data_IF_570298703101
#
_entry.id   IF_570298703101
#
_cell.length_a   1.000
_cell.length_b   1.000
_cell.length_c   1.000
_cell.angle_alpha   90.00
_cell.angle_beta   90.00
_cell.angle_gamma   90.00
#
_symmetry.space_group_name_H-M   'P 1'
#
loop_
_entity.id
_entity.type
_entity.pdbx_description
1 polymer ?
#
# COMPACT_ATOMS: atom_id res chain seq x y z
N UNK A 1 27.29 7.43 -44.00
CA UNK A 1 26.84 8.46 -42.71
C UNK A 1 26.41 7.73 -42.04
N UNK A 2 26.85 7.67 -40.75
CA UNK A 2 25.89 7.97 -39.13
C UNK A 2 25.41 8.54 -39.18
N UNK A 3 24.10 8.81 -38.74
CA UNK A 3 22.84 9.62 -38.58
C UNK A 3 23.55 9.43 -37.24
N UNK A 4 23.82 9.95 -36.67
CA UNK A 4 23.67 10.15 -34.95
C UNK A 4 21.96 10.66 -34.61
N UNK A 5 21.41 9.60 -34.27
CA UNK A 5 19.90 10.41 -33.74
C UNK A 5 20.56 11.40 -32.65
N UNK A 6 20.19 12.90 -33.08
CA UNK A 6 20.21 13.88 -32.16
C UNK A 6 19.13 13.33 -31.16
N UNK A 7 19.77 12.72 -29.69
CA UNK A 7 18.71 12.21 -28.60
C UNK A 7 18.51 13.84 -28.15
N UNK A 8 16.81 14.44 -28.39
CA UNK A 8 16.29 15.31 -27.64
C UNK A 8 15.85 14.86 -26.25
N UNK A 9 16.29 16.29 -25.53
CA UNK A 9 16.90 16.15 -24.58
C UNK A 9 15.68 16.51 -23.75
N UNK A 10 14.97 15.81 -22.82
CA UNK A 10 14.01 16.09 -21.94
C UNK A 10 13.81 17.04 -20.72
N UNK A 11 13.45 18.41 -21.19
CA UNK A 11 13.67 19.31 -19.96
C UNK A 11 12.79 18.66 -18.75
N UNK A 12 11.50 17.77 -18.79
CA UNK A 12 10.58 17.80 -18.14
C UNK A 12 10.02 16.73 -17.62
N UNK A 13 10.09 16.16 -16.40
CA UNK A 13 10.38 14.58 -15.50
C UNK A 13 8.63 14.74 -14.75
N UNK A 14 7.72 14.13 -15.58
CA UNK A 14 6.65 13.53 -15.10
C UNK A 14 6.54 12.69 -13.84
N UNK A 15 5.72 12.67 -12.76
CA UNK A 15 6.20 11.84 -11.85
C UNK A 15 4.57 11.59 -11.68
N UNK A 16 3.97 10.25 -12.00
CA UNK A 16 2.71 9.51 -12.28
C UNK A 16 2.55 8.55 -10.64
N UNK A 17 1.63 8.49 -9.78
CA UNK A 17 1.09 7.76 -8.94
C UNK A 17 -0.06 7.14 -9.48
N UNK A 18 -0.63 6.32 -8.42
CA UNK A 18 -1.75 5.55 -8.29
C UNK A 18 -3.26 6.55 -9.03
N UNK A 19 -3.13 7.33 -8.49
CA UNK A 19 -4.65 8.83 -8.62
C UNK A 19 -4.39 8.87 -10.57
N UNK A 20 -3.54 8.31 -10.88
CA UNK A 20 -3.26 8.79 -12.29
C UNK A 20 -4.32 7.49 -13.11
N UNK A 21 -4.04 6.42 -12.68
CA UNK A 21 -4.90 5.43 -13.52
C UNK A 21 -6.28 5.42 -13.15
N UNK A 22 -6.20 5.90 -11.53
CA UNK A 22 -7.77 5.88 -10.87
C UNK A 22 -8.64 7.01 -12.15
N UNK A 23 -7.53 8.13 -12.11
CA UNK A 23 -8.35 8.90 -13.02
C UNK A 23 -8.32 8.97 -14.76
N UNK A 24 -8.02 7.80 -14.97
CA UNK A 24 -8.57 7.37 -16.74
C UNK A 24 -9.38 6.22 -16.27
N UNK A 25 -9.91 5.76 -14.65
CA UNK A 25 -11.10 5.04 -14.31
C UNK A 25 -10.73 3.48 -14.54
N UNK A 26 -9.58 3.34 -14.46
CA UNK A 26 -8.93 1.92 -14.13
C UNK A 26 -9.26 1.42 -12.86
N UNK A 27 -9.32 0.11 -12.46
CA UNK A 27 -9.98 -0.10 -11.10
C UNK A 27 -7.90 -0.70 -10.46
N UNK A 28 -7.54 0.01 -10.02
CA UNK A 28 -6.41 -0.17 -9.55
C UNK A 28 -5.65 -0.47 -8.34
N UNK A 29 -6.62 0.42 -7.21
CA UNK A 29 -6.14 0.15 -5.82
C UNK A 29 -6.75 -1.06 -5.34
N UNK A 30 -6.44 -1.35 -4.09
CA UNK A 30 -6.14 -2.39 -3.11
C UNK A 30 -7.95 -2.79 -3.39
N UNK A 31 -8.78 -2.00 -2.98
CA UNK A 31 -9.79 -2.45 -2.47
C UNK A 31 -10.47 -2.72 -4.07
N UNK A 32 -10.24 -2.02 -5.22
CA UNK A 32 -11.11 -2.66 -6.27
C UNK A 32 -10.56 -4.12 -6.49
N UNK A 33 -9.37 -4.20 -6.11
CA UNK A 33 -8.61 -6.10 -6.20
C UNK A 33 -9.21 -6.97 -6.05
N UNK A 34 -9.71 -6.80 -4.35
CA UNK A 34 -10.73 -7.88 -3.95
C UNK A 34 -12.85 -7.36 -4.78
N UNK A 35 -12.03 -6.07 -4.78
CA UNK A 35 -13.90 -6.23 -5.21
C UNK A 35 -14.43 -6.58 -6.77
N UNK A 36 -12.86 -6.32 -7.69
CA UNK A 36 -13.84 -6.35 -8.80
C UNK A 36 -12.58 -7.21 -9.68
N UNK A 37 -11.76 -8.11 -9.15
CA UNK A 37 -11.02 -9.51 -9.52
C UNK A 37 -11.96 -9.93 -10.23
N UNK A 38 -12.16 -10.43 -11.49
CA UNK A 38 -12.55 -11.19 -12.64
C UNK A 38 -11.96 -12.53 -12.23
N UNK A 39 -10.90 -13.75 -12.01
CA UNK A 39 -10.52 -14.49 -11.26
C UNK A 39 -11.53 -15.26 -10.76
N UNK A 40 -12.06 -16.45 -11.74
CA UNK A 40 -13.45 -17.43 -10.78
C UNK A 40 -12.62 -18.08 -9.27
N UNK A 41 -11.86 -18.78 -9.70
CA UNK A 41 -10.97 -19.35 -8.24
C UNK A 41 -10.46 -18.62 -7.09
N UNK A 42 -10.40 -17.28 -7.67
CA UNK A 42 -10.15 -16.17 -6.46
C UNK A 42 -11.27 -16.00 -5.96
N UNK A 43 -12.73 -16.07 -6.56
CA UNK A 43 -13.95 -14.93 -6.23
C UNK A 43 -14.45 -16.35 -5.56
N UNK A 44 -14.23 -17.31 -6.13
CA UNK A 44 -15.13 -18.63 -5.28
C UNK A 44 -14.05 -18.36 -4.02
N UNK A 45 -13.00 -18.59 -3.41
CA UNK A 45 -12.39 -19.06 -2.46
C UNK A 45 -12.10 -17.41 -1.71
N UNK A 46 -12.69 -16.56 -1.83
CA UNK A 46 -12.70 -15.08 -1.06
C UNK A 46 -14.29 -15.62 -0.60
N UNK A 47 -15.31 -16.23 -1.57
CA UNK A 47 -16.75 -16.36 -1.14
C UNK A 47 -16.79 -16.99 0.16
N UNK A 48 -16.01 -18.33 -0.11
CA UNK A 48 -15.96 -19.14 1.26
C UNK A 48 -15.48 -19.04 1.79
N UNK A 49 -14.29 -18.29 1.75
CA UNK A 49 -13.55 -17.41 3.42
C UNK A 49 -14.99 -16.85 4.19
N UNK A 50 -15.65 -15.60 3.43
CA UNK A 50 -16.33 -14.85 4.21
C UNK A 50 -17.72 -15.88 4.61
N UNK A 51 -17.99 -17.16 3.80
CA UNK A 51 -19.25 -17.69 4.17
C UNK A 51 -18.69 -18.13 5.79
N UNK A 52 -17.55 -19.16 6.13
CA UNK A 52 -17.02 -19.49 6.90
C UNK A 52 -16.42 -18.49 8.04
N UNK A 53 -16.47 -16.92 7.87
CA UNK A 53 -16.46 -16.31 9.19
C UNK A 53 -17.42 -16.22 9.29
N UNK A 54 -18.64 -16.02 8.45
CA UNK A 54 -20.08 -15.98 8.89
C UNK A 54 -20.46 -16.66 9.85
N UNK A 55 -19.96 -18.17 9.75
CA UNK A 55 -20.77 -19.48 10.64
C UNK A 55 -19.61 -19.29 11.83
N UNK A 56 -18.26 -18.87 12.03
CA UNK A 56 -17.75 -18.53 13.10
C UNK A 56 -18.49 -17.68 13.74
N UNK A 57 -18.18 -16.40 13.41
CA UNK A 57 -19.01 -14.95 14.14
C UNK A 57 -20.55 -15.35 14.63
N UNK A 58 -21.80 -16.36 13.57
CA UNK A 58 -22.85 -16.97 14.43
C UNK A 58 -22.73 -17.42 15.41
N UNK A 59 -21.86 -18.55 15.65
CA UNK A 59 -21.46 -19.31 16.46
C UNK A 59 -21.06 -19.01 17.66
N UNK A 60 -20.02 -17.97 17.45
CA UNK A 60 -19.39 -17.48 19.01
C UNK A 60 -20.31 -16.21 19.23
N UNK A 61 -21.61 -15.66 18.79
CA UNK A 61 -22.04 -14.54 18.67
C UNK A 61 -23.29 -15.06 19.32
N UNK A 62 -23.77 -16.37 19.16
CA UNK A 62 -24.92 -16.62 19.64
C UNK A 62 -24.98 -16.89 20.95
N UNK A 63 -23.99 -17.24 22.00
CA UNK A 63 -23.97 -16.99 23.40
C UNK A 63 -22.75 -16.27 24.12
N UNK A 64 -22.34 -15.33 23.69
CA UNK A 64 -21.11 -14.60 24.02
C UNK A 64 -20.67 -14.84 25.33
N UNK A 65 -21.57 -14.59 26.46
CA UNK A 65 -21.32 -14.49 27.94
C UNK A 65 -21.00 -16.77 28.78
N UNK A 66 -21.50 -17.67 27.56
CA UNK A 66 -21.45 -19.34 27.78
C UNK A 66 -20.56 -19.58 26.97
N UNK A 67 -19.45 -19.42 26.22
CA UNK A 67 -18.06 -19.53 25.28
C UNK A 67 -17.10 -19.10 25.68
N UNK A 68 -16.46 -19.65 26.24
CA UNK A 68 -14.92 -19.62 26.51
C UNK A 68 -13.78 -19.52 25.32
N UNK A 69 -12.51 -19.08 25.58
CA UNK A 69 -11.37 -19.02 24.55
C UNK A 69 -11.19 -20.42 23.91
N UNK A 70 -11.13 -21.71 24.66
CA UNK A 70 -10.93 -23.18 24.24
C UNK A 70 -12.06 -23.51 23.77
N UNK A 71 -13.43 -23.26 23.83
CA UNK A 71 -14.88 -23.75 23.09
C UNK A 71 -14.58 -22.77 21.67
N UNK A 72 -14.12 -21.87 21.72
CA UNK A 72 -14.08 -20.74 20.55
C UNK A 72 -12.95 -21.20 19.60
N UNK A 73 -11.78 -21.48 20.45
CA UNK A 73 -10.61 -21.99 19.69
C UNK A 73 -11.12 -23.33 18.75
N UNK A 74 -11.73 -24.24 19.71
CA UNK A 74 -12.39 -25.28 18.91
C UNK A 74 -13.27 -25.25 17.61
N UNK A 75 -14.30 -24.43 17.85
CA UNK A 75 -15.05 -23.89 17.06
C UNK A 75 -14.45 -23.71 15.60
N UNK A 76 -13.58 -22.58 15.92
CA UNK A 76 -12.52 -21.78 14.79
C UNK A 76 -11.99 -23.08 14.23
N UNK A 77 -11.30 -24.11 14.77
CA UNK A 77 -10.51 -25.48 14.36
C UNK A 77 -11.47 -26.24 13.80
N UNK A 78 -12.89 -26.52 14.08
CA UNK A 78 -13.62 -27.10 13.22
C UNK A 78 -13.89 -26.30 11.94
N UNK A 79 -14.71 -25.24 11.50
CA UNK A 79 -14.88 -24.07 10.79
C UNK A 79 -13.67 -24.58 9.53
N UNK A 80 -12.50 -24.43 10.02
CA UNK A 80 -11.30 -24.08 9.00
C UNK A 80 -10.68 -25.54 9.07
N UNK A 81 -10.97 -26.61 9.25
CA UNK A 81 -10.58 -28.05 9.20
C UNK A 81 -10.34 -28.30 7.27
N UNK A 82 -11.36 -28.16 6.95
CA UNK A 82 -11.63 -28.12 5.54
C UNK A 82 -11.51 -27.24 4.55
N UNK A 83 -11.04 -26.05 5.03
CA UNK A 83 -11.10 -25.27 4.67
C UNK A 83 -9.30 -24.77 3.79
N UNK A 84 -9.04 -25.22 2.96
CA UNK A 84 -7.53 -24.81 2.14
C UNK A 84 -7.64 -23.98 1.33
N UNK A 85 -6.71 -23.41 0.77
CA UNK A 85 -7.01 -22.25 0.03
C UNK A 85 -5.58 -22.06 -1.37
N UNK A 86 -6.11 -22.59 -2.52
CA UNK A 86 -4.58 -22.68 -3.35
C UNK A 86 -4.25 -21.11 -4.50
N UNK A 87 -5.52 -20.45 -4.24
CA UNK A 87 -5.57 -19.53 -5.09
C UNK A 87 -4.83 -17.72 -4.16
N UNK A 88 -5.85 -17.65 -3.14
CA UNK A 88 -5.49 -17.00 -2.27
C UNK A 88 -4.11 -17.19 -1.02
N UNK A 89 -3.36 -16.28 -0.96
CA UNK A 89 -2.13 -15.82 -0.31
C UNK A 89 -2.73 -16.12 1.08
N UNK A 90 -1.73 -16.21 2.47
CA UNK A 90 -1.97 -15.57 3.63
C UNK A 90 -2.50 -14.34 4.01
N UNK A 91 -1.95 -13.13 2.83
CA UNK A 91 -1.98 -11.76 3.01
C UNK A 91 -3.31 -11.37 2.42
N UNK A 92 -3.51 -12.30 1.36
CA UNK A 92 -4.95 -12.09 0.82
C UNK A 92 -6.01 -12.37 1.76
N UNK A 93 -5.82 -13.54 2.45
CA UNK A 93 -6.76 -14.02 3.57
C UNK A 93 -6.95 -13.20 4.61
N UNK A 94 -5.99 -12.62 5.34
CA UNK A 94 -5.22 -11.55 6.05
C UNK A 94 -6.06 -10.34 5.50
N UNK A 95 -6.17 -9.58 4.76
CA UNK A 95 -6.93 -8.23 4.47
C UNK A 95 -8.28 -8.82 4.60
N UNK A 96 -8.80 -9.67 3.68
CA UNK A 96 -10.31 -9.96 3.48
C UNK A 96 -10.98 -10.03 5.28
N UNK A 97 -9.70 -11.04 6.37
CA UNK A 97 -10.00 -10.65 7.56
C UNK A 97 -10.25 -9.61 8.13
N UNK A 98 -9.52 -8.54 7.43
CA UNK A 98 -9.56 -7.20 8.42
C UNK A 98 -10.90 -6.63 7.55
N UNK A 99 -10.92 -6.74 6.24
CA UNK A 99 -12.03 -6.13 5.97
C UNK A 99 -13.26 -6.55 6.34
N UNK A 100 -13.25 -8.05 6.60
CA UNK A 100 -14.53 -8.85 7.44
C UNK A 100 -14.74 -8.16 8.97
N UNK A 101 -13.72 -7.98 9.59
CA UNK A 101 -14.02 -7.68 11.26
C UNK A 101 -14.35 -5.77 11.01
N UNK A 102 -13.75 -4.90 9.63
CA UNK A 102 -14.50 -3.66 9.72
C UNK A 102 -16.03 -4.03 9.29
N UNK A 103 -16.06 -4.36 8.11
CA UNK A 103 -17.57 -4.20 7.76
C UNK A 103 -18.96 -4.96 8.94
N UNK A 104 -18.48 -5.77 9.70
CA UNK A 104 -19.43 -6.31 10.53
C UNK A 104 -19.17 -5.59 12.07
N UNK A 105 -17.88 -4.34 11.72
CA UNK A 105 -17.68 -3.91 13.42
C UNK A 105 -17.63 -4.99 14.55
N UNK A 106 -16.57 -5.94 14.41
CA UNK A 106 -15.90 -6.84 15.36
C UNK A 106 -15.04 -6.31 16.22
N UNK A 107 -14.73 -6.12 17.28
CA UNK A 107 -13.75 -5.63 18.11
C UNK A 107 -14.28 -3.99 18.75
N UNK A 108 -13.63 -3.55 19.59
CA UNK A 108 -14.12 -2.38 20.34
C UNK A 108 -13.77 -1.40 19.41
N UNK A 109 -14.24 -0.03 19.46
CA UNK A 109 -14.14 1.08 18.58
C UNK A 109 -12.44 1.41 18.25
N UNK A 110 -11.57 0.90 19.47
CA UNK A 110 -10.68 1.52 19.43
C UNK A 110 -9.94 0.25 17.88
N UNK A 111 -10.09 -0.40 17.27
CA UNK A 111 -10.28 -1.32 16.24
C UNK A 111 -10.92 -0.84 15.37
N UNK A 112 -11.46 0.42 14.83
CA UNK A 112 -12.21 1.11 13.90
C UNK A 112 -10.57 1.28 12.95
N UNK A 113 -10.69 0.01 11.96
CA UNK A 113 -9.45 0.46 11.12
C UNK A 113 -10.16 1.42 9.79
N UNK A 114 -9.38 2.42 10.18
CA UNK A 114 -9.95 3.59 9.43
C UNK A 114 -9.56 3.28 7.92
N UNK A 115 -8.72 2.67 7.37
CA UNK A 115 -8.69 2.20 6.26
C UNK A 115 -7.65 0.65 6.28
N UNK A 116 -8.80 -0.47 6.19
CA UNK A 116 -8.18 -1.67 6.01
C UNK A 116 -7.75 -1.96 4.39
N UNK A 117 -7.77 -1.35 3.84
CA UNK A 117 -7.40 -1.44 2.24
C UNK A 117 -6.02 -0.73 1.99
N UNK A 118 -5.63 -0.21 3.28
CA UNK A 118 -3.94 -0.02 3.18
C UNK A 118 -3.14 -0.71 3.33
N UNK A 119 -2.87 -1.61 2.48
CA UNK A 119 -1.96 -2.64 2.35
C UNK A 119 -0.73 -2.67 2.79
N UNK A 120 -0.18 -1.75 2.53
CA UNK A 120 1.45 -1.26 3.08
C UNK A 120 1.65 -1.39 4.24
N UNK A 121 0.70 0.17 4.51
CA UNK A 121 0.34 0.12 6.36
C UNK A 121 -0.22 -1.30 7.19
N UNK A 122 -1.02 -2.10 6.57
CA UNK A 122 -1.30 -2.90 7.35
C UNK A 122 -0.52 -3.96 7.58
N UNK A 123 0.51 -3.80 6.22
CA UNK A 123 1.77 -4.87 6.74
C UNK A 123 2.59 -4.29 7.78
N UNK A 124 3.14 -2.99 7.58
CA UNK A 124 3.28 -2.54 8.68
C UNK A 124 3.44 -2.53 10.32
N UNK A 125 1.81 -2.77 10.63
CA UNK A 125 1.14 -2.75 11.40
C UNK A 125 1.25 -4.49 12.27
N UNK A 126 1.46 -5.18 11.04
CA UNK A 126 1.39 -6.44 11.76
C UNK A 126 2.78 -6.58 12.28
N UNK A 127 4.10 -5.83 11.56
CA UNK A 127 5.00 -6.50 12.06
C UNK A 127 5.55 -5.33 12.87
N UNK A 128 4.68 -4.06 13.03
CA UNK A 128 5.57 -2.94 13.97
C UNK A 128 4.56 -2.33 14.41
N UNK A 129 4.43 -2.14 15.71
CA UNK A 129 3.94 -1.15 17.12
C UNK A 129 3.46 0.19 16.86
N UNK A 130 2.27 0.34 16.73
CA UNK A 130 1.83 2.20 17.36
C UNK A 130 1.99 2.35 18.84
N UNK A 131 2.57 3.45 18.74
CA UNK A 131 2.45 3.49 20.50
C UNK A 131 1.45 4.39 20.88
N UNK A 132 0.15 3.40 21.59
CA UNK A 132 -0.95 4.30 22.05
C UNK A 132 -1.03 4.10 24.01
N UNK A 133 -0.45 4.94 24.33
CA UNK A 133 -0.85 5.01 26.54
C UNK A 133 -0.12 4.03 26.74
N UNK A 134 1.13 3.61 27.43
CA UNK A 134 1.89 3.47 28.40
C UNK A 134 1.18 1.73 28.02
N UNK A 135 0.83 0.98 28.22
CA UNK A 135 0.51 -0.82 28.16
C UNK A 135 1.24 -1.33 26.89
N UNK A 136 1.62 -2.48 27.27
CA UNK A 136 2.76 -3.52 26.23
C UNK A 136 1.55 -4.02 25.43
N UNK A 137 1.81 -3.29 24.05
CA UNK A 137 1.10 -3.89 22.93
C UNK A 137 1.77 -4.67 22.18
N UNK A 138 1.27 -5.87 22.10
CA UNK A 138 1.64 -7.12 21.01
C UNK A 138 1.39 -6.62 19.46
N UNK A 139 2.06 -7.09 18.84
CA UNK A 139 1.79 -7.41 17.14
C UNK A 139 1.53 -8.39 17.07
N UNK A 140 0.50 -7.89 15.62
CA UNK A 140 -0.30 -9.49 14.51
C UNK A 140 0.56 -10.39 14.37
N UNK A 141 2.18 -10.37 14.67
CA UNK A 141 2.88 -11.44 14.15
C UNK A 141 3.23 -11.40 15.75
N UNK A 142 3.39 -11.22 16.58
CA UNK A 142 3.46 -11.59 18.05
C UNK A 142 2.31 -12.74 18.15
N UNK A 143 1.02 -12.27 18.28
CA UNK A 143 -0.02 -12.44 18.42
C UNK A 143 -0.33 -14.12 17.66
N UNK A 144 0.46 -14.38 16.63
CA UNK A 144 0.27 -15.54 15.31
C UNK A 144 1.28 -15.92 16.21
N UNK A 145 2.52 -15.85 16.28
CA UNK A 145 3.42 -16.65 17.24
C UNK A 145 2.98 -17.48 18.15
N UNK A 146 2.52 -16.32 19.23
CA UNK A 146 1.86 -16.38 20.45
C UNK A 146 0.87 -18.11 20.39
N UNK A 147 -0.39 -17.84 19.34
CA UNK A 147 -1.62 -18.58 19.27
C UNK A 147 -1.13 -19.51 18.47
N UNK A 148 0.10 -19.54 17.40
CA UNK A 148 -0.05 -20.85 16.88
C UNK A 148 0.85 -22.15 18.01
N UNK A 149 1.71 -21.76 18.60
CA UNK A 149 2.34 -22.36 20.01
C UNK A 149 0.49 -22.72 20.81
N UNK A 150 0.27 -22.03 20.67
CA UNK A 150 -0.37 -22.63 21.33
C UNK A 150 -1.92 -23.87 20.99
N UNK A 151 -1.95 -23.38 19.76
CA UNK A 151 -2.37 -24.81 18.98
C UNK A 151 -1.65 -25.77 18.87
N UNK A 152 -0.28 -25.54 18.98
CA UNK A 152 0.32 -26.86 18.15
C UNK A 152 0.52 -28.03 19.76
N UNK A 153 0.65 -26.88 20.80
CA UNK A 153 1.08 -27.47 21.99
C UNK A 153 -0.55 -28.49 22.80
N UNK A 154 -1.61 -28.03 21.92
CA UNK A 154 -2.69 -28.67 22.49
C UNK A 154 -3.20 -27.65 23.95
N UNK A 155 -2.69 -27.31 25.00
CA UNK A 155 -2.45 -26.57 26.03
C UNK A 155 -3.14 -24.98 25.70
N UNK A 156 -4.06 -25.22 25.33
CA UNK A 156 -4.85 -23.82 25.42
C UNK A 156 -4.65 -23.00 26.83
N UNK A 157 -4.04 -21.85 26.79
CA UNK A 157 -2.96 -21.70 28.19
C UNK A 157 -3.96 -20.89 29.11
N UNK A 158 -3.98 -21.79 30.54
CA UNK A 158 -3.97 -20.87 31.67
C UNK A 158 -2.99 -19.51 31.70
N UNK A 159 -2.68 -19.23 30.90
CA UNK A 159 -2.18 -18.10 31.08
C UNK A 159 -2.59 -17.28 30.35
N UNK A 160 -4.11 -17.08 29.42
CA UNK A 160 -5.26 -16.30 29.14
C UNK A 160 -6.23 -15.61 30.51
N UNK A 161 -6.06 -16.71 31.54
CA UNK A 161 -7.01 -16.63 32.46
C UNK A 161 -6.31 -15.91 33.77
N UNK A 162 -4.95 -15.82 33.58
CA UNK A 162 -3.75 -14.88 34.63
C UNK A 162 -4.08 -13.68 34.29
N UNK A 163 -4.24 -13.28 33.15
CA UNK A 163 -4.05 -11.71 33.17
C UNK A 163 -5.77 -10.88 33.18
N UNK A 164 -6.00 -10.85 34.53
CA UNK A 164 -6.48 -9.30 34.82
C UNK A 164 -7.01 -9.53 36.48
N UNK A 165 -5.89 -9.13 37.07
CA UNK A 165 -7.11 -8.49 38.54
C UNK A 165 -7.71 -7.61 38.34
N UNK A 166 -9.33 -7.92 39.18
CA UNK A 166 -10.58 -7.31 38.99
C UNK A 166 -10.33 -5.83 39.05
N UNK A 167 -10.98 -5.20 37.73
CA UNK A 167 -11.04 -3.61 38.30
C UNK A 167 -12.21 -3.18 38.90
N UNK A 168 -12.22 -2.97 39.94
CA UNK A 168 -13.23 -2.86 41.12
C UNK A 168 -13.48 -1.52 40.58
N UNK A 169 -14.45 -1.08 39.74
CA UNK A 169 -15.45 0.13 39.75
C UNK A 169 -16.62 0.36 40.35
N UNK A 170 -16.77 0.81 41.32
CA UNK A 170 -18.14 0.54 42.44
C UNK A 170 -19.25 0.03 41.48
N UNK A 171 -20.03 -1.34 42.60
CA UNK A 171 -21.51 -1.65 42.06
C UNK A 171 -22.02 -2.00 40.94
N UNK A 172 -21.11 -2.49 39.71
CA UNK A 172 -21.35 -3.51 38.72
C UNK A 172 -20.56 -4.36 38.88
N UNK A 173 -20.45 -5.16 39.40
CA UNK A 173 -19.68 -6.96 38.87
C UNK A 173 -20.01 -7.04 37.53
N UNK A 174 -19.42 -6.54 36.54
CA UNK A 174 -19.25 -7.12 34.98
C UNK A 174 -18.80 -9.11 35.22
N UNK A 175 -19.37 -10.06 34.96
CA UNK A 175 -18.48 -11.19 34.87
C UNK A 175 -17.57 -10.85 33.51
N UNK A 176 -16.03 -10.76 34.31
CA UNK A 176 -15.05 -10.71 33.57
C UNK A 176 -14.70 -12.21 32.44
N UNK A 177 -15.92 -12.96 31.93
CA UNK A 177 -15.86 -14.06 30.81
C UNK A 177 -16.79 -13.55 30.21
N UNK A 178 -17.24 -12.54 29.34
CA UNK A 178 -17.39 -12.09 28.12
C UNK A 178 -16.25 -11.44 27.26
N UNK A 179 -16.63 -12.66 26.47
CA UNK A 179 -15.49 -12.57 25.11
C UNK A 179 -15.38 -11.09 24.95
N UNK A 180 -14.34 -10.44 24.48
CA UNK A 180 -13.60 -9.15 23.90
C UNK A 180 -13.94 -9.41 22.66
N UNK A 181 -14.59 -8.69 21.51
CA UNK A 181 -14.81 -8.91 20.28
C UNK A 181 -13.24 -8.87 19.50
N UNK A 182 -12.20 -7.96 20.53
CA UNK A 182 -10.85 -8.29 20.26
C UNK A 182 -10.00 -9.47 19.82
N UNK A 183 -11.23 -10.85 20.17
CA UNK A 183 -10.08 -11.97 20.10
C UNK A 183 -10.10 -12.53 19.03
N UNK A 184 -11.22 -12.42 17.90
CA UNK A 184 -11.74 -12.73 17.01
C UNK A 184 -10.90 -12.90 16.19
N UNK A 185 -9.83 -11.83 15.53
CA UNK A 185 -8.63 -12.04 14.78
C UNK A 185 -7.76 -12.52 15.36
N UNK A 186 -7.41 -12.56 16.50
CA UNK A 186 -6.43 -13.59 17.30
C UNK A 186 -6.56 -14.47 17.26
N UNK A 187 -7.48 -15.14 17.73
CA UNK A 187 -7.98 -16.92 17.43
C UNK A 187 -8.11 -16.71 15.95
N UNK A 188 -8.31 -16.40 14.89
CA UNK A 188 -8.32 -16.81 13.76
C UNK A 188 -7.29 -16.94 12.76
N UNK A 189 -6.11 -16.36 12.89
CA UNK A 189 -4.72 -15.85 12.66
C UNK A 189 -3.47 -17.06 12.08
N UNK A 190 -3.60 -17.80 13.08
CA UNK A 190 -3.12 -19.08 13.41
C UNK A 190 -3.82 -19.74 12.06
N UNK A 191 -4.81 -19.85 12.35
CA UNK A 191 -5.39 -21.07 10.91
C UNK A 191 -5.45 -20.62 9.65
N UNK A 192 -5.61 -19.24 9.48
CA UNK A 192 -4.72 -18.66 8.10
C UNK A 192 -3.55 -19.58 7.56
N UNK A 193 -2.27 -19.48 8.68
CA UNK A 193 -1.56 -20.59 8.04
C UNK A 193 -1.61 -22.09 8.10
N UNK A 194 -2.49 -22.64 8.38
CA UNK A 194 -3.05 -24.25 8.01
C UNK A 194 -3.66 -23.88 6.68
N UNK A 195 -4.45 -22.85 6.41
CA UNK A 195 -5.02 -22.96 5.11
C UNK A 195 -4.06 -22.78 3.62
N UNK A 196 -2.66 -22.30 4.62
CA UNK A 196 -1.61 -22.50 3.24
C UNK A 196 -0.59 -23.76 3.50
N UNK A 197 -0.88 -24.67 4.26
CA UNK A 197 -0.10 -25.85 4.43
C UNK A 197 1.16 -25.22 5.57
N UNK A 198 1.08 -23.63 6.17
CA UNK A 198 1.93 -23.69 6.90
C UNK A 198 2.25 -23.90 8.21
N UNK A 199 3.40 -24.75 8.38
CA UNK A 199 3.26 -26.00 9.78
C UNK A 199 3.80 -24.67 10.76
N UNK A 200 5.20 -24.06 11.03
CA UNK A 200 6.03 -23.26 11.40
C UNK A 200 5.79 -21.91 10.65
N UNK A 201 5.33 -20.86 11.33
CA UNK A 201 6.02 -19.50 10.84
C UNK A 201 7.23 -18.79 10.57
N UNK A 202 7.96 -18.34 9.86
CA UNK A 202 8.68 -17.67 9.45
C UNK A 202 8.50 -16.50 8.93
N UNK A 203 9.57 -15.23 9.23
CA UNK A 203 9.92 -14.20 7.85
C UNK A 203 9.87 -15.07 6.53
N UNK A 204 10.60 -15.59 6.03
CA UNK A 204 10.87 -16.36 5.15
C UNK A 204 9.40 -16.79 4.77
N UNK A 205 9.18 -17.44 5.36
CA UNK A 205 7.22 -17.96 5.01
C UNK A 205 6.43 -16.82 4.41
N UNK A 206 6.44 -16.15 5.35
CA UNK A 206 5.25 -14.67 4.95
C UNK A 206 5.66 -13.69 3.77
N UNK A 207 6.95 -13.58 3.83
CA UNK A 207 7.61 -13.31 2.67
C UNK A 207 7.48 -13.91 1.38
N UNK A 208 7.49 -15.18 1.33
CA UNK A 208 6.90 -16.23 0.30
C UNK A 208 5.32 -15.83 -0.29
N UNK A 209 4.55 -15.85 1.02
CA UNK A 209 3.23 -15.09 0.74
C UNK A 209 2.99 -13.85 0.29
N UNK A 210 3.68 -13.08 0.59
CA UNK A 210 4.05 -11.97 -0.19
C UNK A 210 4.00 -11.65 -1.47
N UNK A 211 5.31 -12.32 -1.83
CA UNK A 211 5.09 -12.43 -3.45
C UNK A 211 4.09 -13.56 -3.91
N UNK A 212 3.59 -13.91 -3.22
CA UNK A 212 1.91 -14.87 -3.93
C UNK A 212 1.17 -14.16 -4.22
N UNK A 213 0.80 -12.94 -3.43
CA UNK A 213 -0.22 -11.65 -3.09
C UNK A 213 -0.04 -10.31 -4.48
N UNK A 214 1.58 -10.47 -4.28
CA UNK A 214 2.20 -9.18 -5.75
C UNK A 214 1.77 -9.80 -6.66
N UNK A 215 1.82 -11.46 -6.71
CA UNK A 215 1.76 -11.81 -8.51
C UNK A 215 0.27 -12.03 -8.35
N UNK A 216 -0.65 -12.40 -8.03
CA UNK A 216 -2.18 -12.34 -7.78
C UNK A 216 -2.60 -11.10 -8.31
N UNK A 217 -1.83 -10.02 -7.70
CA UNK A 217 -1.86 -8.58 -7.73
C UNK A 217 -1.55 -8.04 -9.35
N UNK A 218 -0.32 -8.16 -9.58
CA UNK A 218 0.39 -8.49 -10.57
C UNK A 218 -0.69 -8.66 -12.03
N UNK A 219 -1.38 -10.05 -12.07
CA UNK A 219 -1.77 -10.85 -12.78
C UNK A 219 -3.57 -10.10 -13.16
N UNK A 220 -3.71 -9.53 -11.91
CA UNK A 220 -5.68 -8.71 -11.93
C UNK A 220 -4.96 -7.42 -12.63
N UNK A 221 -4.32 -6.65 -12.40
CA UNK A 221 -3.65 -5.13 -13.06
C UNK A 221 -3.54 -5.38 -14.45
N UNK A 222 -2.60 -6.40 -15.24
CA UNK A 222 -2.03 -7.17 -16.51
C UNK A 222 -3.46 -6.71 -17.50
N UNK A 223 -4.81 -7.07 -16.96
CA UNK A 223 -5.84 -7.36 -17.39
C UNK A 223 -6.63 -6.07 -17.32
N UNK A 224 -6.57 -4.69 -17.17
CA UNK A 224 -7.02 -3.87 -16.78
C UNK A 224 -6.60 -2.96 -18.10
N UNK A 225 -5.59 -2.69 -18.74
CA UNK A 225 -5.52 -1.80 -20.00
C UNK A 225 -6.12 -2.60 -20.96
N UNK A 226 -6.18 -4.44 -21.32
CA UNK A 226 -6.86 -4.93 -22.21
C UNK A 226 -8.15 -4.58 -22.32
N UNK A 227 -8.98 -4.33 -21.09
CA UNK A 227 -10.29 -3.90 -21.18
C UNK A 227 -10.72 -2.67 -21.81
N UNK A 228 -10.03 -1.95 -22.67
CA UNK A 228 -10.37 -0.85 -23.12
C UNK A 228 -9.23 -0.70 -24.46
N UNK A 229 -9.89 -0.77 -25.52
CA UNK A 229 -9.49 -0.66 -26.95
C UNK A 229 -8.70 0.79 -27.26
N UNK A 230 -9.01 1.91 -26.17
CA UNK A 230 -8.68 3.07 -26.35
C UNK A 230 -7.73 3.12 -25.18
N UNK A 231 -7.43 2.51 -24.34
CA UNK A 231 -6.29 2.93 -23.44
C UNK A 231 -5.06 3.66 -23.48
N UNK A 232 -4.67 2.94 -24.64
CA UNK A 232 -2.94 3.48 -25.12
C UNK A 232 -3.38 5.09 -25.20
N UNK A 233 -4.53 5.24 -26.30
CA UNK A 233 -5.01 6.77 -26.88
C UNK A 233 -5.06 7.75 -25.39
N UNK A 234 -6.39 6.81 -24.74
CA UNK A 234 -6.44 8.13 -23.22
C UNK A 234 -5.01 8.19 -22.30
N UNK A 235 -4.55 7.23 -22.75
CA UNK A 235 -3.53 7.31 -21.40
C UNK A 235 -2.14 8.31 -21.98
N UNK A 236 -1.85 8.13 -22.94
CA UNK A 236 -0.88 9.41 -23.78
C UNK A 236 -1.63 10.89 -23.86
N UNK A 237 -2.61 10.96 -24.10
CA UNK A 237 -3.36 11.99 -24.29
C UNK A 237 -3.96 12.45 -22.83
N UNK A 238 -4.03 12.16 -21.67
CA UNK A 238 -3.60 12.43 -20.31
C UNK A 238 -2.26 13.31 -20.02
N UNK A 239 -1.48 11.46 -20.00
CA UNK A 239 0.00 12.23 -19.87
C UNK A 239 0.25 13.33 -20.66
N UNK A 240 0.38 13.39 -22.11
CA UNK A 240 0.69 14.52 -22.87
C UNK A 240 0.22 16.33 -22.07
N UNK A 241 -1.48 15.71 -21.97
CA UNK A 241 -1.92 17.13 -21.18
C UNK A 241 -1.39 17.24 -19.85
N UNK A 242 -1.12 16.58 -19.02
CA UNK A 242 -0.56 16.82 -17.50
C UNK A 242 1.13 17.42 -18.20
N UNK A 243 2.17 16.88 -19.06
CA UNK A 243 2.91 17.26 -18.99
C UNK A 243 3.94 18.79 -19.74
N UNK A 244 2.77 19.49 -20.34
CA UNK A 244 2.64 20.21 -20.92
C UNK A 244 3.88 20.71 -21.62
N UNK A 245 4.70 19.67 -22.11
CA UNK A 245 5.69 19.16 -22.79
C UNK A 245 6.12 18.48 -24.35
N UNK A 246 6.28 19.19 -24.91
CA UNK A 246 6.19 18.38 -26.53
C UNK A 246 7.55 17.10 -26.29
N UNK A 247 8.04 17.18 -25.03
CA UNK A 247 9.37 15.72 -24.87
C UNK A 247 9.79 15.72 -23.17
N UNK A 248 9.20 14.75 -22.71
CA UNK A 248 9.69 14.52 -21.23
C UNK A 248 9.91 13.02 -21.18
N UNK A 249 10.31 13.14 -19.77
CA UNK A 249 10.29 11.45 -18.55
C UNK A 249 9.20 11.52 -17.66
N UNK A 250 9.08 10.24 -17.57
CA UNK A 250 7.88 9.22 -17.15
C UNK A 250 8.65 8.60 -15.51
N UNK A 251 8.72 9.00 -14.43
CA UNK A 251 8.41 8.62 -13.32
C UNK A 251 7.47 7.71 -12.89
N UNK A 252 7.17 6.78 -13.11
CA UNK A 252 6.06 5.82 -12.52
C UNK A 252 6.00 5.03 -11.28
N UNK A 253 5.03 5.21 -10.21
CA UNK A 253 4.71 4.55 -9.24
C UNK A 253 3.60 3.46 -9.20
N UNK A 254 3.01 3.66 -10.39
CA UNK A 254 2.35 2.84 -11.06
C UNK A 254 2.64 1.12 -11.60
N UNK A 255 1.92 0.56 -11.38
CA UNK A 255 1.96 -0.88 -11.85
C UNK A 255 1.52 -1.50 -13.42
N UNK A 256 0.54 -0.13 -13.99
CA UNK A 256 0.46 -0.44 -14.83
C UNK A 256 1.07 -0.30 -16.51
N UNK A 257 1.39 -0.92 -16.98
CA UNK A 257 2.45 -0.41 -18.58
C UNK A 257 1.69 1.05 -18.86
N UNK A 258 2.56 1.59 -19.15
CA UNK A 258 2.81 2.88 -19.94
C UNK A 258 3.32 3.00 -20.95
N UNK A 259 2.00 3.04 -22.01
CA UNK A 259 2.19 2.73 -23.47
C UNK A 259 3.09 4.15 -24.14
N UNK A 260 4.33 3.40 -24.30
CA UNK A 260 5.46 4.54 -25.26
C UNK A 260 5.52 4.44 -26.67
N UNK A 261 4.71 3.59 -27.42
CA UNK A 261 4.71 3.54 -28.45
C UNK A 261 3.46 5.31 -29.03
N UNK A 262 4.09 5.27 -30.60
CA UNK A 262 3.18 6.74 -31.32
C UNK A 262 1.86 5.60 -31.34
N UNK A 263 0.67 6.38 -31.24
CA UNK A 263 -0.94 6.25 -31.35
C UNK A 263 -0.61 6.34 -32.93
N UNK A 264 -0.35 7.07 -34.18
CA UNK A 264 -0.51 7.46 -35.53
C UNK A 264 0.69 7.28 -36.24
N UNK A 265 0.74 6.29 -37.53
CA UNK A 265 2.20 6.62 -38.18
C UNK A 265 2.66 7.35 -38.25
N UNK A 266 3.83 8.28 -38.38
CA UNK A 266 4.55 9.26 -38.45
C UNK A 266 4.61 10.78 -37.15
N UNK A 267 3.95 9.92 -36.60
CA UNK A 267 3.80 10.85 -34.85
C UNK A 267 5.15 11.03 -34.28
N UNK A 268 5.71 11.80 -33.83
CA UNK A 268 7.07 11.99 -32.87
C UNK A 268 6.45 11.37 -31.72
N UNK A 269 7.20 10.29 -30.85
CA UNK A 269 7.21 9.84 -29.46
C UNK A 269 7.28 11.53 -28.47
N UNK A 270 6.32 11.58 -27.50
CA UNK A 270 6.91 12.73 -26.59
C UNK A 270 7.41 11.89 -24.99
N UNK A 271 7.15 10.42 -24.84
CA UNK A 271 8.18 9.84 -23.83
C UNK A 271 9.24 9.45 -24.00
N UNK A 272 10.38 9.97 -24.04
CA UNK A 272 11.71 9.95 -23.62
C UNK A 272 12.05 8.67 -23.14
N UNK A 273 11.85 8.74 -21.92
CA UNK A 273 12.15 7.51 -20.77
C UNK A 273 11.09 7.61 -19.98
N UNK A 274 11.11 6.16 -19.43
CA UNK A 274 10.25 5.45 -18.18
C UNK A 274 10.59 4.65 -17.32
N UNK A 275 10.63 5.29 -15.91
CA UNK A 275 11.07 4.43 -15.03
C UNK A 275 9.93 4.10 -13.79
N UNK A 276 9.71 2.86 -13.66
CA UNK A 276 8.94 2.43 -12.45
C UNK A 276 9.43 1.98 -11.39
N UNK A 277 9.14 2.58 -10.32
CA UNK A 277 9.63 2.81 -8.75
C UNK A 277 9.30 1.48 -8.02
N UNK A 278 8.22 0.88 -8.48
CA UNK A 278 8.04 0.18 -7.52
C UNK A 278 7.93 -1.24 -8.37
N UNK A 279 7.99 -1.46 -9.68
CA UNK A 279 8.00 -2.51 -10.96
C UNK A 279 6.88 -2.32 -11.68
N UNK A 280 6.64 -3.29 -12.25
CA UNK A 280 5.48 -3.17 -13.39
C UNK A 280 5.33 -4.97 -13.90
N UNK A 281 3.89 -4.93 -14.76
CA UNK A 281 2.91 -6.32 -15.07
C UNK A 281 3.16 -6.23 -16.09
N UNK A 282 4.43 -5.28 -17.32
CA UNK A 282 4.61 -5.77 -18.54
C UNK A 282 6.21 -6.87 -18.32
N UNK A 283 6.71 -6.79 -16.93
CA UNK A 283 8.39 -7.83 -16.86
C UNK A 283 8.44 -8.05 -15.51
N UNK A 284 7.12 -8.69 -15.18
CA UNK A 284 7.06 -9.65 -13.68
C UNK A 284 8.17 -10.45 -13.57
N UNK A 285 9.01 -10.88 -14.60
CA UNK A 285 10.41 -11.55 -14.56
C UNK A 285 11.64 -10.76 -14.17
N UNK A 286 12.16 -9.79 -14.27
CA UNK A 286 12.60 -8.63 -14.21
C UNK A 286 12.57 -7.74 -13.74
N UNK A 287 11.56 -7.12 -13.10
CA UNK A 287 10.98 -5.85 -12.58
C UNK A 287 9.70 -6.52 -12.02
N UNK A 288 9.49 -7.10 -11.47
CA UNK A 288 8.63 -7.96 -10.58
C UNK A 288 7.64 -6.55 -9.70
N UNK A 289 6.23 -6.42 -9.33
CA UNK A 289 5.73 -5.68 -8.88
C UNK A 289 6.01 -5.76 -7.02
N UNK A 290 6.59 -4.64 -6.47
CA UNK A 290 7.14 -4.44 -5.17
C UNK A 290 5.97 -3.25 -4.43
N UNK A 291 5.42 -4.42 -3.43
CA UNK A 291 4.14 -3.89 -2.14
C UNK A 291 5.10 -4.25 -0.99
N UNK A 292 5.54 -3.23 -0.41
CA UNK A 292 6.60 -3.19 1.13
C UNK A 292 6.33 -2.02 1.65
N UNK A 293 7.10 -2.11 2.86
CA UNK A 293 7.08 -1.31 4.29
C UNK A 293 8.12 -0.34 3.71
N UNK A 294 8.17 1.05 4.13
CA UNK A 294 9.17 2.31 4.21
C UNK A 294 9.86 1.60 5.52
N UNK A 295 11.49 1.95 5.09
CA UNK A 295 12.87 1.28 5.68
C UNK A 295 13.32 2.01 6.52
N UNK A 296 12.39 3.59 7.30
CA UNK A 296 13.02 4.32 7.99
C UNK A 296 13.07 4.20 9.31
N UNK A 297 12.52 2.82 9.71
CA UNK A 297 12.85 2.55 11.27
C UNK A 297 13.58 1.21 11.51
N UNK A 298 13.75 0.78 10.25
CA UNK A 298 13.76 -0.77 10.03
C UNK A 298 15.32 -1.17 9.89
N UNK A 299 16.04 -1.63 10.80
CA UNK A 299 17.72 -1.96 10.78
C UNK A 299 18.03 -3.15 9.69
N UNK A 300 19.22 -3.26 9.30
CA UNK A 300 19.69 -4.28 7.99
C UNK A 300 19.69 -5.54 8.37
N UNK A 301 19.82 -5.56 10.30
CA UNK A 301 19.68 -7.11 10.76
C UNK A 301 18.52 -6.96 11.08
N UNK A 302 18.27 -6.98 11.14
CA UNK A 302 15.95 -7.04 11.33
C UNK A 302 15.47 -8.13 10.16
N UNK A 303 14.44 -9.65 10.71
CA UNK A 303 14.18 -10.17 9.79
C UNK A 303 12.76 -9.55 9.25
N UNK A 304 12.53 -8.17 9.29
CA UNK A 304 11.36 -7.59 9.07
C UNK A 304 11.77 -6.75 7.71
N UNK A 305 13.48 -6.72 7.49
CA UNK A 305 14.12 -6.45 6.47
C UNK A 305 13.60 -6.57 5.10
N UNK A 306 13.35 -7.63 4.96
CA UNK A 306 13.15 -8.39 3.63
C UNK A 306 11.47 -7.57 3.33
N UNK A 307 10.72 -7.28 4.26
CA UNK A 307 9.58 -6.48 3.49
C UNK A 307 9.59 -4.98 2.80
N UNK A 308 10.74 -4.84 3.23
CA UNK A 308 10.78 -3.08 3.21
C UNK A 308 11.07 -2.76 1.32
N UNK A 309 10.68 -1.93 0.88
CA UNK A 309 10.64 -1.28 -0.58
C UNK A 309 12.43 -1.00 -0.79
N UNK A 310 13.24 -0.98 -0.01
CA UNK A 310 14.44 -0.68 -0.41
C UNK A 310 15.48 -1.92 -0.08
N UNK A 311 14.94 -3.24 0.46
CA UNK A 311 15.50 -4.55 0.74
C UNK A 311 15.27 -4.56 -1.10
N UNK A 312 13.81 -5.14 -1.13
CA UNK A 312 13.33 -5.62 -3.22
C UNK A 312 14.25 -5.21 -3.68
N UNK A 313 14.12 -3.23 -3.97
CA UNK A 313 14.84 -2.70 -4.81
C UNK A 313 16.20 -3.30 -4.64
N UNK A 314 17.10 -3.59 -3.78
CA UNK A 314 18.73 -4.36 -3.34
C UNK A 314 18.69 -5.58 -4.31
N UNK A 315 17.93 -6.45 -3.43
CA UNK A 315 17.81 -7.71 -4.03
C UNK A 315 17.64 -8.12 -5.77
N UNK A 316 17.04 -7.21 -6.34
CA UNK A 316 16.75 -7.57 -7.68
C UNK A 316 17.63 -7.52 -8.86
N UNK A 317 18.57 -6.24 -8.47
CA UNK A 317 20.04 -5.93 -8.99
C UNK A 317 19.74 -4.93 -10.39
N UNK A 318 18.76 -3.99 -10.09
CA UNK A 318 18.20 -3.34 -11.31
C UNK A 318 19.31 -2.78 -11.61
N UNK A 319 19.75 -3.14 -13.00
CA UNK A 319 21.70 -3.32 -13.34
C UNK A 319 21.03 -2.11 -14.61
N UNK A 320 20.31 -1.19 -14.25
CA UNK A 320 20.53 0.49 -15.39
C UNK A 320 20.34 1.56 -14.82
N UNK A 321 21.87 1.69 -14.37
CA UNK A 321 21.94 2.69 -14.28
C UNK A 321 20.70 4.10 -15.40
N UNK A 322 20.48 4.78 -15.16
CA UNK A 322 19.48 5.49 -16.26
C UNK A 322 19.09 6.46 -15.61
N UNK A 323 19.61 7.50 -16.52
CA UNK A 323 20.03 9.09 -16.47
C UNK A 323 18.37 9.62 -16.04
N UNK A 324 17.48 9.59 -15.46
CA UNK A 324 16.18 9.74 -15.56
C UNK A 324 16.23 11.39 -15.18
N UNK A 325 17.13 11.72 -14.29
CA UNK A 325 17.34 12.45 -13.59
C UNK A 325 18.74 13.50 -13.89
N UNK A 326 18.95 13.76 -15.37
CA UNK A 326 20.08 14.92 -15.71
C UNK A 326 19.82 16.26 -15.18
N UNK A 327 21.01 16.63 -15.49
CA UNK A 327 20.84 18.01 -14.58
C UNK A 327 20.33 18.96 -15.66
N UNK A 328 19.60 18.53 -16.55
CA UNK A 328 19.07 19.63 -17.87
C UNK A 328 17.45 19.19 -17.42
N UNK A 329 17.09 18.91 -15.95
CA UNK A 329 15.83 18.95 -15.76
C UNK A 329 15.27 19.81 -15.19
N UNK A 330 14.41 21.08 -15.77
CA UNK A 330 13.74 22.09 -15.30
C UNK A 330 12.26 21.93 -14.44
N UNK A 331 11.28 20.96 -15.01
CA UNK A 331 10.27 21.19 -14.63
C UNK A 331 10.25 19.67 -14.06
N UNK A 332 9.41 19.92 -12.60
CA UNK A 332 9.23 18.11 -12.10
C UNK A 332 7.46 18.66 -12.07
N UNK A 333 6.79 17.58 -12.39
CA UNK A 333 5.29 17.43 -12.61
C UNK A 333 4.97 16.37 -11.76
N UNK A 334 4.40 16.40 -10.92
CA UNK A 334 3.65 15.27 -9.68
C UNK A 334 2.16 15.10 -9.86
N UNK A 335 1.69 14.25 -10.37
CA UNK A 335 0.36 14.03 -10.58
C UNK A 335 -0.41 12.46 -10.10
N UNK A 336 -1.30 12.63 -9.05
CA UNK A 336 -1.70 11.42 -8.84
C UNK A 336 -1.10 10.70 -7.86
N UNK A 337 -0.39 10.91 -7.39
CA UNK A 337 0.66 10.32 -5.97
C UNK A 337 0.11 10.74 -4.87
N UNK A 338 0.08 9.97 -4.21
CA UNK A 338 -0.78 9.97 -2.14
C UNK A 338 0.39 10.72 -1.60
N UNK A 339 1.97 10.53 -2.39
CA UNK A 339 2.99 11.16 -0.98
C UNK A 339 2.67 10.52 0.13
N UNK A 340 2.66 9.22 0.18
CA UNK A 340 2.79 8.89 1.52
C UNK A 340 3.87 8.42 2.08
N UNK A 341 4.35 8.27 3.31
CA UNK A 341 5.61 7.86 4.27
C UNK A 341 6.31 6.69 3.14
N UNK A 342 5.89 6.02 3.25
CA UNK A 342 6.97 5.09 2.64
C UNK A 342 7.32 5.06 1.07
N UNK A 343 6.90 6.12 0.57
CA UNK A 343 7.87 6.26 -0.61
C UNK A 343 8.57 7.80 -1.12
N UNK A 344 8.30 8.30 0.92
CA UNK A 344 9.09 9.45 0.88
C UNK A 344 10.99 9.80 0.55
N UNK A 345 11.26 8.82 0.75
CA UNK A 345 12.72 7.96 0.43
C UNK A 345 13.52 8.35 -1.03
N UNK A 346 12.41 8.18 -2.17
CA UNK A 346 12.40 8.31 -3.75
C UNK A 346 12.17 10.01 -3.98
N UNK A 347 11.65 10.63 -3.29
CA UNK A 347 11.27 11.68 -3.65
C UNK A 347 12.52 12.62 -3.28
N UNK A 348 12.69 12.40 -1.71
CA UNK A 348 14.24 12.74 -1.49
C UNK A 348 15.20 12.52 -2.23
N UNK A 349 15.74 11.35 -2.56
CA UNK A 349 16.65 11.16 -3.55
C UNK A 349 16.54 12.48 -5.01
N UNK A 350 15.09 12.00 -5.21
CA UNK A 350 14.97 13.13 -6.64
C UNK A 350 15.45 14.91 -6.41
N UNK A 351 14.91 15.29 -5.06
CA UNK A 351 14.87 16.35 -4.48
C UNK A 351 16.73 16.98 -4.75
N UNK A 352 17.16 15.76 -4.19
CA UNK A 352 18.52 15.53 -3.86
C UNK A 352 19.35 15.94 -5.20
N UNK A 353 19.03 15.01 -5.99
CA UNK A 353 19.52 14.72 -7.35
C UNK A 353 19.64 15.85 -8.40
N UNK A 354 18.18 16.74 -8.24
CA UNK A 354 17.52 17.57 -8.76
C UNK A 354 18.36 19.15 -8.31
N UNK A 355 19.34 18.97 -6.61
CA UNK A 355 19.38 20.19 -6.06
C UNK A 355 18.15 21.18 -5.92
N UNK A 356 17.05 20.72 -5.74
CA UNK A 356 15.66 21.45 -5.48
C UNK A 356 15.73 22.49 -5.01
N UNK A 357 16.29 22.69 -3.73
CA UNK A 357 16.76 24.00 -2.80
C UNK A 357 17.53 24.84 -3.67
N UNK A 358 18.20 25.02 -4.59
CA UNK A 358 19.62 25.76 -4.57
C UNK A 358 19.31 25.73 -6.12
N UNK A 359 18.59 24.99 -7.07
CA UNK A 359 18.40 24.91 -8.39
C UNK A 359 17.29 25.43 -8.82
N UNK A 360 17.26 25.98 -9.96
CA UNK A 360 16.04 27.16 -10.72
C UNK A 360 14.95 25.67 -11.50
N UNK A 361 14.95 24.60 -10.62
CA UNK A 361 13.56 24.08 -11.16
C UNK A 361 12.12 24.32 -10.53
N UNK A 362 11.08 24.69 -11.34
CA UNK A 362 9.72 24.31 -11.28
C UNK A 362 9.09 22.97 -10.45
N UNK A 363 8.33 23.06 -9.45
CA UNK A 363 8.16 21.70 -8.75
C UNK A 363 6.49 21.92 -8.11
N UNK A 364 5.66 21.54 -9.96
CA UNK A 364 4.33 21.55 -10.29
C UNK A 364 3.52 20.25 -9.69
N UNK A 365 2.51 20.71 -8.68
CA UNK A 365 1.67 19.75 -7.84
C UNK A 365 0.51 19.62 -9.01
N UNK A 366 -0.08 18.64 -9.52
CA UNK A 366 -0.94 18.72 -10.32
C UNK A 366 -2.03 17.59 -9.79
N UNK A 367 -3.30 18.17 -9.62
CA UNK A 367 -4.56 17.70 -9.29
C UNK A 367 -5.98 17.41 -10.46
N UNK A 368 -6.47 16.51 -10.33
CA UNK A 368 -8.04 16.15 -11.00
C UNK A 368 -9.08 17.11 -10.77
N UNK A 369 -9.68 18.35 -11.99
CA UNK A 369 -10.52 18.83 -11.46
C UNK A 369 -11.77 17.63 -11.70
N UNK A 370 -11.59 16.99 -12.27
CA UNK A 370 -13.23 15.91 -12.08
C UNK A 370 -12.98 15.57 -10.63
N UNK A 371 -12.09 15.05 -9.93
CA UNK A 371 -12.12 14.46 -8.27
C UNK A 371 -12.66 15.65 -7.70
N UNK A 372 -12.05 17.07 -7.80
CA UNK A 372 -12.77 17.97 -6.65
C UNK A 372 -14.49 18.29 -7.48
N UNK A 373 -14.39 18.29 -8.22
CA UNK A 373 -15.55 18.92 -8.62
C UNK A 373 -16.68 17.45 -7.83
N UNK A 374 -16.22 16.48 -8.06
CA UNK A 374 -17.46 15.39 -7.50
C UNK A 374 -17.28 15.46 -6.07
N UNK A 375 -16.76 15.72 -5.24
CA UNK A 375 -16.07 16.46 -3.95
C UNK A 375 -17.33 18.16 -3.39
N UNK A 376 -17.21 18.09 -4.45
CA UNK A 376 -18.16 20.05 -4.16
C UNK A 376 -17.03 21.12 -4.25
N UNK A 377 -16.32 21.00 -4.97
CA UNK A 377 -15.07 21.74 -4.72
C UNK A 377 -14.94 22.48 -6.10
N UNK A 378 -15.06 23.53 -5.90
CA UNK A 378 -14.99 24.84 -7.21
C UNK A 378 -13.28 24.57 -7.98
N UNK A 379 -12.92 24.81 -9.26
CA UNK A 379 -11.71 24.47 -9.88
C UNK A 379 -10.76 25.48 -9.51
N UNK A 380 -11.08 26.42 -8.02
CA UNK A 380 -9.79 27.17 -8.22
C UNK A 380 -9.54 27.51 -6.59
N UNK A 381 -10.13 25.67 -6.15
CA UNK A 381 -10.02 25.79 -4.72
C UNK A 381 -9.35 24.48 -4.48
N UNK A 382 -8.41 24.38 -3.71
CA UNK A 382 -7.01 22.70 -3.72
C UNK A 382 -7.83 22.61 -2.23
N UNK A 383 -8.11 21.50 -2.35
CA UNK A 383 -8.36 20.52 -1.17
C UNK A 383 -7.55 20.75 -0.22
N UNK A 384 -8.06 20.98 1.14
CA UNK A 384 -7.17 20.90 1.82
C UNK A 384 -5.85 20.03 2.39
N UNK A 385 -7.00 18.68 2.14
CA UNK A 385 -5.88 17.28 2.39
C UNK A 385 -4.73 17.46 1.41
N UNK A 386 -4.91 17.83 0.12
CA UNK A 386 -3.80 17.66 -1.05
C UNK A 386 -2.88 18.79 -0.41
N UNK A 387 -3.23 20.09 0.26
CA UNK A 387 -2.00 20.91 0.43
C UNK A 387 -1.59 20.82 2.04
N UNK A 388 -2.15 19.84 2.96
CA UNK A 388 -1.71 19.42 4.05
C UNK A 388 -0.43 18.23 3.81
N UNK A 389 -0.73 16.90 2.98
CA UNK A 389 -0.02 16.10 2.53
C UNK A 389 1.25 17.00 1.48
N UNK A 390 0.98 17.99 0.63
CA UNK A 390 2.58 18.62 0.01
C UNK A 390 3.38 19.35 0.96
N UNK A 391 2.74 20.20 2.14
CA UNK A 391 3.40 20.87 3.42
C UNK A 391 4.01 19.53 4.13
N UNK A 392 3.79 18.53 4.25
CA UNK A 392 4.04 17.67 5.15
C UNK A 392 5.59 17.02 4.36
N UNK A 393 5.61 16.48 2.90
CA UNK A 393 6.50 16.33 2.18
C UNK A 393 7.73 17.49 2.18
N UNK A 394 7.55 18.57 1.99
CA UNK A 394 8.16 19.88 1.93
C UNK A 394 8.94 20.34 3.12
N UNK A 395 8.14 20.60 4.11
CA UNK A 395 8.56 20.77 5.14
C UNK A 395 9.64 19.43 6.00
N UNK A 396 9.14 18.15 5.68
CA UNK A 396 10.27 16.90 5.66
C UNK A 396 11.41 17.12 4.98
N UNK A 397 11.79 17.42 3.62
CA UNK A 397 12.71 17.45 2.97
C UNK A 397 13.55 18.51 3.56
N UNK A 398 12.94 19.74 4.23
CA UNK A 398 13.46 20.82 4.35
C UNK A 398 14.42 20.97 5.74
N UNK A 399 13.59 20.06 6.75
CA UNK A 399 14.35 19.71 8.21
C UNK A 399 15.58 18.60 7.66
N UNK A 400 15.36 17.91 6.87
CA UNK A 400 16.57 17.05 6.68
C UNK A 400 18.05 17.80 6.08
N UNK A 401 17.17 19.01 5.55
CA UNK A 401 18.45 19.65 4.68
C UNK A 401 19.24 21.15 5.76
N UNK A 402 18.54 21.41 6.46
CA UNK A 402 18.50 22.61 7.44
C UNK A 402 17.95 22.40 8.98
N UNK A 403 18.39 21.50 9.82
CA UNK A 403 17.50 21.39 11.22
C UNK A 403 17.28 22.64 11.81
N UNK A 404 17.68 23.49 11.26
CA UNK A 404 16.88 24.77 12.26
C UNK A 404 16.09 25.80 11.70
N UNK A 405 16.04 25.40 10.27
CA UNK A 405 15.10 26.82 9.33
C UNK A 405 14.13 25.36 8.19
N UNK A 406 13.54 24.41 8.69
CA UNK A 406 12.67 23.32 7.97
C UNK A 406 11.45 23.59 7.21
N UNK A 407 10.86 24.82 7.08
CA UNK A 407 10.28 26.06 6.79
C UNK A 407 10.72 26.46 5.21
N UNK A 408 12.22 27.12 5.30
CA UNK A 408 12.65 28.23 4.09
C UNK A 408 12.29 27.26 2.79
N UNK A 409 12.58 25.97 2.66
CA UNK A 409 12.59 25.61 0.80
C UNK A 409 10.45 26.11 0.43
N UNK A 410 9.56 25.40 1.71
CA UNK A 410 8.45 25.86 0.79
C UNK A 410 8.33 27.29 0.95
N UNK A 411 8.77 28.31 1.79
CA UNK A 411 8.52 29.52 1.77
C UNK A 411 9.54 30.46 0.35
N UNK A 412 10.88 29.68 0.66
CA UNK A 412 11.81 29.90 -1.14
C UNK A 412 11.29 29.89 -2.16
N UNK A 413 10.71 28.53 -2.05
CA UNK A 413 9.61 28.40 -3.81
C UNK A 413 8.86 28.95 -3.82
N UNK A 414 7.98 29.40 -3.22
CA UNK A 414 6.81 30.63 -3.16
C UNK A 414 7.40 31.23 -3.60
N UNK A 415 8.33 32.39 -2.39
CA UNK A 415 8.78 33.75 -3.46
C UNK A 415 9.17 33.51 -4.36
N UNK A 416 10.37 32.58 -4.94
CA UNK A 416 10.88 32.46 -6.12
C UNK A 416 9.73 32.43 -7.23
N UNK A 417 9.05 32.02 -6.77
CA UNK A 417 7.79 31.51 -8.00
C UNK A 417 8.25 29.87 -8.71
N UNK A 418 8.10 29.35 -8.36
CA UNK A 418 8.55 27.98 -8.43
C UNK A 418 7.70 26.67 -7.93
N UNK A 419 7.20 27.04 -7.11
CA UNK A 419 6.24 26.23 -6.53
C UNK A 419 4.80 26.56 -7.20
N UNK A 420 4.23 25.57 -7.64
CA UNK A 420 2.64 25.37 -8.49
C UNK A 420 2.00 24.65 -7.85
N UNK A 421 0.68 24.64 -7.65
CA UNK A 421 -0.28 23.50 -7.80
C UNK A 421 -1.68 23.63 -8.47
N UNK A 422 -1.65 23.28 -9.59
CA UNK A 422 -2.93 23.22 -10.37
C UNK A 422 -3.46 22.39 -10.99
N UNK A 423 -5.05 22.94 -11.27
CA UNK A 423 -6.20 21.49 -11.83
C UNK A 423 -5.84 21.10 -12.94
N UNK A 424 -6.06 20.00 -13.71
CA UNK A 424 -5.97 19.57 -14.98
C UNK A 424 -6.67 18.58 -15.17
#
# INVERSE_FOLDING_TARGET
MNMTENKQEADTLVIIGNGFDLNLGLKTSFQDYFDKNDDDNFNKEKKDFNDLLNKVLKDTTQNPNAINKKQMFGIVKNYFRDFNSTTLSFWDLYFLLLRYINENKIGTDFYKMKNWSNVESQIKNFFTKHRINNYSMITDFDELIDTQKLQNSHQLPGKWEYNHNQIITGNQTIPVYSFIKDDFKKIILPFLLDTQNIKNITYNELFNQLNKFEQNFSNYISKLPEKNKYYTEYYQNKLNKISESTWYNVLTFNYTPVPTKPIYPGENRKINHVRYIHGNTEDNKNNPIIIGIGSENIKPDSDIFIFTKTYRVLSESFNEYDDLIDEKVKNIIIFGHSLVEADYSYFKSIFEATHLYSSEIDLTFKYSLSYTRTRGYPDNIIPKEQLKIITELLNKYGQELNPNDGNDLMNKMMIENRLHITGV
#
